data_IF_880095529215
#
_entry.id   IF_880095529215
#
_cell.length_a   1.000
_cell.length_b   1.000
_cell.length_c   1.000
_cell.angle_alpha   90.00
_cell.angle_beta   90.00
_cell.angle_gamma   90.00
#
_symmetry.space_group_name_H-M   'P 1'
#
loop_
_entity.id
_entity.type
_entity.pdbx_description
1 polymer ?
#
# COMPACT_ATOMS: atom_id res chain seq x y z
N UNK A 1 -49.34 -25.19 -81.56
CA UNK A 1 -48.73 -26.50 -81.12
C UNK A 1 -47.47 -25.55 -79.97
N UNK A 2 -47.75 -25.90 -79.06
CA UNK A 2 -46.46 -25.52 -77.95
C UNK A 2 -44.95 -25.94 -78.53
N UNK A 3 -43.81 -25.49 -78.45
CA UNK A 3 -42.74 -25.96 -77.36
C UNK A 3 -41.92 -24.87 -76.76
N UNK A 4 -41.67 -25.06 -75.34
CA UNK A 4 -40.61 -24.20 -74.62
C UNK A 4 -39.05 -24.78 -75.52
N UNK A 5 -38.10 -23.59 -75.20
CA UNK A 5 -37.34 -23.97 -73.90
C UNK A 5 -35.94 -23.18 -74.15
N UNK A 6 -35.82 -21.91 -73.24
CA UNK A 6 -34.89 -22.39 -72.06
C UNK A 6 -33.94 -20.95 -72.43
N UNK A 7 -33.75 -19.90 -71.52
CA UNK A 7 -32.56 -19.34 -71.56
C UNK A 7 -31.48 -19.96 -71.06
N UNK A 8 -30.39 -19.80 -71.14
CA UNK A 8 -29.35 -20.42 -70.38
C UNK A 8 -28.34 -18.92 -70.50
N UNK A 9 -28.56 -18.11 -69.37
CA UNK A 9 -27.59 -16.71 -68.89
C UNK A 9 -26.39 -17.45 -68.26
N UNK A 10 -25.16 -16.59 -68.94
CA UNK A 10 -23.83 -17.16 -68.55
C UNK A 10 -23.93 -15.80 -67.03
N UNK A 11 -23.36 -17.07 -66.01
CA UNK A 11 -23.64 -16.34 -64.79
C UNK A 11 -21.87 -16.25 -64.39
N UNK A 12 -21.45 -15.22 -64.70
CA UNK A 12 -19.99 -14.50 -64.45
C UNK A 12 -19.84 -14.94 -63.00
N UNK A 13 -19.00 -15.63 -62.71
CA UNK A 13 -18.74 -15.57 -60.82
C UNK A 13 -17.56 -14.53 -60.75
N UNK A 14 -18.13 -13.83 -60.25
CA UNK A 14 -16.86 -12.87 -60.08
C UNK A 14 -16.62 -13.06 -57.75
N UNK A 15 -15.74 -13.62 -58.19
CA UNK A 15 -14.83 -14.22 -56.41
C UNK A 15 -14.57 -13.11 -55.95
N UNK A 16 -15.36 -12.04 -55.34
CA UNK A 16 -14.62 -11.18 -54.22
C UNK A 16 -13.97 -11.73 -53.49
N UNK A 17 -13.13 -12.18 -53.24
CA UNK A 17 -12.07 -12.14 -51.80
C UNK A 17 -12.55 -11.02 -51.04
N UNK A 18 -13.15 -11.31 -49.91
CA UNK A 18 -13.14 -10.81 -48.72
C UNK A 18 -12.00 -11.10 -48.06
N UNK A 19 -10.74 -10.09 -48.42
CA UNK A 19 -9.94 -9.55 -47.67
C UNK A 19 -10.30 -9.18 -46.23
N UNK A 20 -10.54 -10.37 -44.87
CA UNK A 20 -10.95 -9.64 -43.86
C UNK A 20 -9.71 -8.90 -43.00
N UNK A 21 -9.72 -7.76 -43.42
CA UNK A 21 -8.51 -7.22 -42.84
C UNK A 21 -8.48 -6.76 -41.02
N UNK A 22 -7.93 -7.91 -40.93
CA UNK A 22 -7.79 -7.68 -39.44
C UNK A 22 -7.10 -6.46 -38.42
N UNK A 23 -8.07 -5.31 -38.67
CA UNK A 23 -7.29 -4.45 -37.90
C UNK A 23 -7.35 -4.67 -36.44
N UNK A 24 -5.82 -4.97 -36.15
CA UNK A 24 -5.07 -4.93 -35.02
C UNK A 24 -5.55 -3.69 -34.18
N UNK A 25 -6.89 -3.12 -33.17
CA UNK A 25 -7.13 -2.58 -32.46
C UNK A 25 -6.26 -2.79 -31.08
N UNK A 26 -5.20 -2.15 -31.47
CA UNK A 26 -4.08 -2.27 -30.64
C UNK A 26 -5.39 -1.17 -29.46
N UNK A 27 -5.73 -1.51 -28.44
CA UNK A 27 -6.38 -0.76 -27.51
C UNK A 27 -5.13 -0.36 -26.64
N UNK A 28 -5.24 1.02 -27.17
CA UNK A 28 -5.09 1.38 -26.44
C UNK A 28 -5.00 2.27 -25.12
N UNK A 29 -4.92 1.34 -23.81
CA UNK A 29 -5.24 1.15 -22.64
C UNK A 29 -4.98 2.49 -22.18
N UNK A 30 -6.44 3.49 -21.57
CA UNK A 30 -5.83 4.81 -21.60
C UNK A 30 -5.23 4.46 -19.78
N UNK A 31 -3.92 4.94 -19.58
CA UNK A 31 -3.52 4.94 -18.66
C UNK A 31 -4.05 6.03 -17.72
N UNK A 32 -4.59 5.67 -16.39
CA UNK A 32 -5.51 6.35 -15.67
C UNK A 32 -4.59 7.33 -14.69
N UNK A 33 -4.32 8.48 -14.96
CA UNK A 33 -3.14 9.01 -14.60
C UNK A 33 -3.44 9.47 -12.92
N UNK A 34 -2.43 9.33 -12.24
CA UNK A 34 -2.22 10.23 -11.28
C UNK A 34 -1.34 11.15 -11.32
N UNK A 35 -1.57 12.52 -12.11
CA UNK A 35 -0.93 13.43 -12.49
C UNK A 35 0.81 12.39 -13.60
N UNK A 36 1.57 12.22 -12.93
CA UNK A 36 2.59 11.66 -13.47
C UNK A 36 2.92 10.30 -13.87
N UNK A 37 1.94 9.97 -12.24
CA UNK A 37 2.06 8.45 -11.55
C UNK A 37 0.87 7.76 -12.11
N UNK A 38 0.80 6.29 -11.93
CA UNK A 38 -0.39 5.49 -12.16
C UNK A 38 -0.82 5.88 -11.03
N UNK A 39 -2.27 5.19 -10.59
CA UNK A 39 -2.94 5.38 -9.32
C UNK A 39 -2.76 4.10 -8.51
N UNK A 40 -2.22 3.03 -9.28
CA UNK A 40 -1.11 1.59 -8.48
C UNK A 40 -0.29 2.42 -7.58
N UNK A 41 0.49 3.14 -8.28
CA UNK A 41 1.63 3.33 -7.87
C UNK A 41 1.28 4.85 -6.99
N UNK A 42 0.57 5.67 -7.07
CA UNK A 42 0.06 6.49 -6.29
C UNK A 42 -0.66 5.88 -5.14
N UNK A 43 -1.30 5.16 -5.31
CA UNK A 43 -1.61 4.27 -3.72
C UNK A 43 -0.66 3.41 -2.91
N UNK A 44 0.35 2.80 -3.52
CA UNK A 44 1.66 2.43 -3.21
C UNK A 44 2.56 3.51 -2.28
N UNK A 45 2.36 4.64 -3.00
CA UNK A 45 3.59 5.76 -1.77
C UNK A 45 2.73 6.48 -1.27
N UNK A 46 1.21 6.42 -1.35
CA UNK A 46 0.16 7.26 -0.19
C UNK A 46 0.43 5.89 0.85
N UNK A 47 0.29 4.74 0.95
CA UNK A 47 0.19 3.79 1.83
C UNK A 47 1.60 3.82 2.49
N UNK A 48 2.73 3.87 1.71
CA UNK A 48 4.35 4.20 2.79
C UNK A 48 3.94 5.24 3.47
N UNK A 49 3.41 6.17 3.34
CA UNK A 49 3.31 7.23 4.46
C UNK A 49 3.48 7.21 6.24
N UNK A 50 1.88 6.17 5.66
CA UNK A 50 2.06 5.26 6.94
C UNK A 50 2.96 4.65 7.41
N UNK A 51 3.62 3.46 6.43
CA UNK A 51 4.92 2.78 7.13
C UNK A 51 5.64 4.01 7.74
N UNK A 52 6.39 5.09 6.71
CA UNK A 52 7.11 5.81 7.54
C UNK A 52 6.75 6.57 8.81
N UNK A 53 5.81 6.79 9.01
CA UNK A 53 5.23 7.28 9.85
C UNK A 53 5.40 6.45 11.72
N UNK A 54 5.14 5.15 11.48
CA UNK A 54 5.08 4.05 12.52
C UNK A 54 6.58 3.77 12.23
N UNK A 55 7.30 3.88 10.93
CA UNK A 55 8.88 3.61 11.58
C UNK A 55 10.01 4.98 11.93
N UNK A 56 9.31 5.98 12.04
CA UNK A 56 9.77 7.19 12.52
C UNK A 56 9.78 6.97 14.18
N UNK A 57 8.19 6.92 14.60
CA UNK A 57 8.19 6.61 15.98
C UNK A 57 8.06 5.43 16.53
N UNK A 58 8.94 4.23 16.18
CA UNK A 58 9.51 3.06 16.93
C UNK A 58 10.62 3.34 17.02
N UNK A 59 11.03 4.03 15.81
CA UNK A 59 13.03 4.39 15.89
C UNK A 59 13.51 5.34 16.90
N UNK A 60 12.29 6.50 16.94
CA UNK A 60 12.33 7.16 18.27
C UNK A 60 12.48 6.60 19.82
N UNK A 61 11.72 5.75 19.57
CA UNK A 61 11.10 5.20 20.78
C UNK A 61 12.82 3.91 21.00
N UNK A 62 13.04 3.52 20.31
CA UNK A 62 14.00 2.39 20.47
C UNK A 62 15.51 3.61 20.99
N UNK A 63 15.23 4.77 20.15
CA UNK A 63 16.69 5.61 20.50
C UNK A 63 16.11 6.10 21.93
N UNK A 64 15.67 6.02 22.77
CA UNK A 64 15.33 6.63 24.23
C UNK A 64 16.33 5.62 24.89
N UNK A 65 16.36 4.23 24.57
CA UNK A 65 17.26 3.83 25.19
C UNK A 65 18.45 3.01 24.74
N UNK A 66 18.41 3.37 23.33
CA UNK A 66 19.83 2.92 22.75
C UNK A 66 20.29 4.01 21.75
N UNK A 67 20.43 5.13 22.67
CA UNK A 67 20.75 6.70 21.87
C UNK A 67 22.50 6.37 20.61
N UNK A 68 22.70 5.50 20.98
CA UNK A 68 24.63 4.90 19.62
C UNK A 68 24.03 4.57 18.77
N UNK A 69 22.86 4.01 19.04
CA UNK A 69 22.77 2.86 17.47
C UNK A 69 22.40 4.09 16.13
N UNK A 70 23.32 3.87 15.46
CA UNK A 70 23.78 4.38 14.21
C UNK A 70 22.72 4.03 12.73
N UNK A 71 22.26 2.40 13.16
CA UNK A 71 21.58 2.18 12.17
C UNK A 71 19.87 2.89 12.77
N UNK A 72 19.35 3.39 14.01
CA UNK A 72 18.38 3.78 14.28
C UNK A 72 18.10 4.90 13.80
N UNK A 73 19.18 5.77 14.34
CA UNK A 73 19.37 7.21 13.82
C UNK A 73 19.25 7.43 12.68
N UNK A 74 19.84 6.77 11.48
CA UNK A 74 19.65 6.77 10.25
C UNK A 74 18.33 6.24 9.71
N UNK A 75 17.56 5.23 10.11
CA UNK A 75 16.12 4.82 9.74
C UNK A 75 15.43 6.29 10.28
N UNK A 76 16.02 7.14 11.12
CA UNK A 76 14.97 8.05 11.74
C UNK A 76 14.68 9.23 10.59
N UNK A 77 15.98 9.36 10.58
CA UNK A 77 16.28 10.46 9.21
C UNK A 77 15.87 10.47 8.25
N UNK A 78 16.10 9.25 7.42
CA UNK A 78 15.91 9.00 5.92
C UNK A 78 14.21 8.76 5.81
N UNK A 79 13.48 8.32 7.17
CA UNK A 79 12.12 7.61 7.13
C UNK A 79 11.32 9.55 6.98
N UNK A 80 11.93 10.31 7.91
CA UNK A 80 11.55 12.24 7.70
C UNK A 80 12.06 11.98 6.52
N UNK A 81 12.96 11.95 5.57
CA UNK A 81 13.13 12.82 4.14
C UNK A 81 12.28 12.04 3.66
N UNK A 82 11.92 11.05 3.18
CA UNK A 82 11.50 10.14 2.64
C UNK A 82 10.43 10.35 2.19
N UNK A 83 9.30 10.95 4.28
CA UNK A 83 7.60 11.17 4.12
C UNK A 83 7.44 12.61 3.04
N UNK A 84 8.14 13.76 3.66
CA UNK A 84 7.98 15.30 3.20
C UNK A 84 8.03 14.76 1.63
N UNK A 85 9.50 14.25 1.15
CA UNK A 85 9.63 14.37 -0.32
C UNK A 85 8.39 13.73 -1.24
N UNK A 86 8.25 12.33 -0.21
CA UNK A 86 6.92 11.49 -1.09
C UNK A 86 5.40 12.03 -0.77
N UNK A 87 4.96 12.96 0.33
CA UNK A 87 4.07 13.27 0.46
C UNK A 87 3.99 14.80 -0.63
N UNK A 88 5.01 15.79 -0.72
CA UNK A 88 5.00 16.61 -1.70
C UNK A 88 4.72 16.23 -3.09
N UNK A 89 4.93 14.85 -3.47
CA UNK A 89 5.10 14.32 -4.88
C UNK A 89 3.40 13.67 -4.81
N UNK A 90 2.55 13.57 -3.78
CA UNK A 90 1.76 12.88 -3.91
C UNK A 90 0.83 14.16 -3.95
N UNK A 91 1.39 15.32 -3.30
CA UNK A 91 0.27 17.00 -3.50
C UNK A 91 0.18 16.95 -4.46
N UNK A 92 1.47 17.18 -5.51
CA UNK A 92 1.81 17.85 -6.55
C UNK A 92 1.13 17.12 -7.71
N UNK A 93 0.82 15.96 -7.73
CA UNK A 93 0.61 15.13 -8.62
C UNK A 93 -1.44 14.78 -8.68
N UNK A 94 -1.93 15.47 -7.44
CA UNK A 94 -3.57 15.00 -7.57
C UNK A 94 -3.98 16.57 -7.80
N UNK A 95 -5.17 16.48 -8.50
CA UNK A 95 -6.12 17.65 -8.63
C UNK A 95 -7.46 17.42 -7.80
N UNK A 96 -7.64 16.52 -7.21
CA UNK A 96 -9.09 16.53 -6.35
C UNK A 96 -8.55 17.23 -5.22
N UNK A 97 -9.70 17.98 -5.04
CA UNK A 97 -9.78 19.02 -3.42
C UNK A 97 -10.31 17.75 -2.58
N UNK A 98 -10.65 16.70 -2.87
CA UNK A 98 -11.08 15.88 -1.35
C UNK A 98 -9.03 15.42 -0.66
N UNK A 99 -8.60 14.93 -2.14
CA UNK A 99 -7.23 14.24 -1.71
C UNK A 99 -5.88 15.54 -1.06
N UNK A 100 -6.31 16.29 -1.71
CA UNK A 100 -5.61 18.17 -1.18
C UNK A 100 -6.09 18.33 0.04
N UNK A 101 -7.27 18.18 0.59
CA UNK A 101 -7.97 18.65 1.95
C UNK A 101 -7.33 17.56 3.08
N UNK A 102 -7.42 15.82 2.36
CA UNK A 102 -6.55 15.48 3.58
C UNK A 102 -5.20 15.55 3.65
N UNK A 103 -4.00 15.65 2.78
CA UNK A 103 -2.68 16.27 2.62
C UNK A 103 -2.49 17.35 3.20
N UNK A 104 -3.32 18.36 3.37
CA UNK A 104 -3.37 19.52 4.48
C UNK A 104 -3.31 19.03 5.53
N UNK A 105 -4.38 18.48 6.13
CA UNK A 105 -4.57 17.36 7.12
C UNK A 105 -3.43 16.89 8.08
N UNK A 106 -2.83 16.14 7.03
CA UNK A 106 -1.23 15.01 7.40
C UNK A 106 0.09 16.62 7.58
N UNK A 107 -0.37 17.43 6.70
CA UNK A 107 0.62 18.66 7.19
C UNK A 107 0.71 19.34 8.70
N UNK A 108 -0.85 19.91 9.01
CA UNK A 108 -1.29 20.19 9.88
C UNK A 108 -0.42 19.37 10.84
N UNK A 109 -0.75 17.82 11.38
CA UNK A 109 -0.23 17.09 12.19
C UNK A 109 1.14 16.48 11.78
N UNK A 110 2.08 16.84 10.56
CA UNK A 110 3.33 16.45 10.65
C UNK A 110 4.31 17.54 11.21
N UNK A 111 3.03 19.10 11.55
CA UNK A 111 4.18 20.21 12.05
C UNK A 111 4.79 19.62 13.62
N UNK A 112 3.81 19.01 14.61
CA UNK A 112 4.15 18.98 15.72
C UNK A 112 4.76 17.66 16.03
N UNK A 113 4.65 16.19 14.74
CA UNK A 113 5.27 15.68 15.01
C UNK A 113 6.72 15.01 14.52
N UNK A 114 7.05 16.34 13.76
CA UNK A 114 8.39 16.53 13.45
C UNK A 114 9.55 17.50 14.38
N UNK A 115 8.64 18.29 15.00
CA UNK A 115 9.34 18.65 16.54
C UNK A 115 9.81 17.83 17.34
N UNK A 116 8.81 16.88 17.44
CA UNK A 116 9.23 16.01 18.37
C UNK A 116 10.49 15.40 18.08
N UNK A 117 10.35 14.30 17.06
CA UNK A 117 11.03 13.58 16.10
C UNK A 117 12.38 13.99 16.00
N UNK A 118 12.99 15.48 15.80
CA UNK A 118 13.73 16.39 15.75
C UNK A 118 14.82 16.48 17.21
N UNK A 119 13.61 16.16 18.33
CA UNK A 119 14.44 16.60 19.60
C UNK A 119 15.26 15.16 19.75
N UNK A 120 16.14 15.41 21.18
CA UNK A 120 16.82 14.66 21.85
C UNK A 120 16.04 13.59 22.18
N UNK A 121 16.01 12.25 21.95
CA UNK A 121 15.31 11.15 22.46
C UNK A 121 15.38 10.97 23.90
N UNK A 122 14.23 10.57 24.21
CA UNK A 122 13.66 11.01 25.68
C UNK A 122 12.32 10.45 26.17
N UNK A 123 11.62 9.93 26.91
CA UNK A 123 10.60 9.50 27.47
C UNK A 123 9.42 10.27 27.32
N UNK A 124 9.51 12.05 27.41
CA UNK A 124 8.22 12.67 28.42
C UNK A 124 7.93 12.60 26.00
N UNK A 125 8.80 13.00 25.40
CA UNK A 125 8.40 13.30 24.11
C UNK A 125 8.06 11.38 23.58
N UNK A 126 8.58 10.80 24.15
CA UNK A 126 8.38 9.20 23.56
C UNK A 126 6.86 9.10 23.66
N UNK A 127 6.22 9.32 25.16
CA UNK A 127 4.59 9.23 24.75
C UNK A 127 3.84 9.88 24.27
N UNK A 128 4.22 11.54 24.16
CA UNK A 128 3.69 12.62 22.38
C UNK A 128 3.45 11.81 21.44
N UNK A 129 4.88 11.42 21.25
CA UNK A 129 4.94 10.98 20.03
C UNK A 129 3.92 9.19 19.97
N UNK A 130 4.08 8.93 20.97
CA UNK A 130 2.78 7.53 20.41
C UNK A 130 1.27 8.11 20.40
N UNK A 131 0.90 8.99 21.01
CA UNK A 131 -0.37 9.67 21.23
C UNK A 131 -1.03 10.45 19.31
N UNK A 132 0.20 10.94 18.86
CA UNK A 132 0.28 12.01 17.45
C UNK A 132 0.78 10.97 16.87
N UNK A 133 1.64 9.85 16.94
CA UNK A 133 1.55 8.57 15.59
C UNK A 133 0.38 7.95 15.30
N UNK A 134 -0.66 7.87 16.38
CA UNK A 134 -1.78 6.99 15.84
C UNK A 134 -2.54 8.47 15.09
N UNK A 135 -2.82 9.53 15.79
CA UNK A 135 -3.50 10.77 14.40
C UNK A 135 -2.65 10.72 13.00
N UNK A 136 -1.60 10.61 12.96
CA UNK A 136 -0.77 11.15 11.93
C UNK A 136 -1.11 9.57 10.77
N UNK A 137 -1.01 8.66 11.42
CA UNK A 137 -1.46 7.59 10.85
C UNK A 137 -2.90 6.95 10.51
N UNK A 138 -3.78 7.95 11.10
CA UNK A 138 -5.15 8.22 10.27
C UNK A 138 -5.09 8.92 9.39
N UNK A 139 -4.78 10.20 9.73
CA UNK A 139 -4.64 11.24 8.93
C UNK A 139 -3.83 10.54 7.05
N UNK A 140 -2.56 9.88 7.43
CA UNK A 140 -1.73 9.58 6.19
C UNK A 140 -3.09 8.22 5.38
N UNK A 141 -3.75 7.81 6.37
CA UNK A 141 -4.89 6.45 6.28
C UNK A 141 -5.69 7.32 5.08
N UNK A 142 -6.35 8.42 5.66
CA UNK A 142 -7.42 8.81 4.82
C UNK A 142 -7.63 9.32 3.40
N UNK A 143 -5.77 9.11 3.36
CA UNK A 143 -4.73 10.58 1.81
C UNK A 143 -4.85 9.13 0.94
N UNK A 144 -4.71 7.81 1.49
CA UNK A 144 -4.74 6.30 0.38
C UNK A 144 -6.57 6.33 0.19
N UNK A 145 -7.33 6.24 1.04
CA UNK A 145 -8.33 6.07 0.80
C UNK A 145 -8.74 7.48 -0.26
N UNK A 146 -8.38 8.65 -0.08
CA UNK A 146 -8.97 9.59 -1.02
C UNK A 146 -7.90 9.35 -2.25
N UNK A 147 -6.86 8.67 -2.57
CA UNK A 147 -6.44 8.61 -4.11
C UNK A 147 -7.11 7.51 -4.48
N UNK A 148 -7.29 6.18 -3.85
CA UNK A 148 -8.56 5.47 -4.15
C UNK A 148 -9.57 5.98 -4.90
N UNK A 149 -10.29 6.97 -4.01
CA UNK A 149 -11.57 7.17 -4.61
C UNK A 149 -11.23 8.38 -5.41
N UNK A 150 -10.33 8.80 -5.74
CA UNK A 150 -10.33 9.84 -7.16
C UNK A 150 -9.99 8.68 -8.01
N UNK A 151 -9.14 7.86 -8.29
CA UNK A 151 -9.24 6.74 -9.21
C UNK A 151 -10.39 6.55 -9.75
N UNK A 152 -11.39 6.53 -8.78
CA UNK A 152 -12.60 6.31 -9.95
C UNK A 152 -13.47 7.10 -10.19
N UNK A 153 -13.08 8.66 -9.65
CA UNK A 153 -13.57 9.40 -10.94
C UNK A 153 -12.59 10.09 -11.80
N UNK A 154 -11.75 9.50 -11.83
CA UNK A 154 -10.92 9.82 -12.78
C UNK A 154 -11.38 8.41 -14.09
N UNK A 155 -11.63 7.34 -13.64
CA UNK A 155 -12.33 6.73 -14.38
C UNK A 155 -13.71 6.66 -15.14
N UNK A 156 -14.34 7.97 -14.70
CA UNK A 156 -15.50 8.23 -15.04
C UNK A 156 -15.71 9.29 -16.63
N UNK A 157 -14.94 9.78 -17.26
CA UNK A 157 -14.61 10.67 -18.12
C UNK A 157 -15.20 9.98 -19.00
N UNK A 158 -16.58 10.45 -20.07
CA UNK A 158 -17.13 10.87 -21.53
C UNK A 158 -17.24 9.42 -22.40
N UNK A 159 -16.28 8.41 -22.22
CA UNK A 159 -16.46 7.23 -23.13
C UNK A 159 -16.39 5.78 -22.71
N UNK A 160 -16.86 5.47 -21.47
CA UNK A 160 -17.12 4.55 -20.95
C UNK A 160 -18.81 4.24 -20.76
N UNK A 161 -19.70 4.56 -21.22
CA UNK A 161 -20.96 4.41 -21.07
C UNK A 161 -21.23 3.56 -22.02
N UNK A 162 -20.29 2.59 -22.73
CA UNK A 162 -20.54 1.59 -23.10
C UNK A 162 -20.27 0.18 -23.46
N UNK A 163 -19.14 0.18 -22.79
CA UNK A 163 -19.21 -1.51 -22.19
C UNK A 163 -18.37 -1.59 -21.03
N UNK A 164 -19.72 -2.24 -19.65
CA UNK A 164 -19.16 -2.55 -18.71
C UNK A 164 -18.80 -3.98 -18.45
N UNK A 165 -17.10 -4.07 -19.05
CA UNK A 165 -16.26 -5.63 -18.87
C UNK A 165 -15.82 -6.11 -17.89
N UNK A 166 -16.71 -4.84 -16.88
CA UNK A 166 -15.85 -5.73 -15.46
C UNK A 166 -14.82 -5.49 -15.24
N UNK A 167 -14.06 -4.56 -16.27
CA UNK A 167 -12.37 -3.79 -15.87
C UNK A 167 -12.30 -3.14 -15.05
N UNK A 168 -13.48 -2.05 -14.78
CA UNK A 168 -13.32 -1.11 -13.65
C UNK A 168 -13.48 -1.89 -11.99
N UNK A 169 -13.96 -2.67 -11.71
CA UNK A 169 -14.22 -3.52 -10.80
C UNK A 169 -12.91 -4.53 -10.16
N UNK A 170 -12.18 -5.06 -11.41
CA UNK A 170 -11.07 -5.69 -10.74
C UNK A 170 -10.18 -4.50 -10.68
N UNK A 171 -9.72 -3.33 -11.45
CA UNK A 171 -9.13 -2.80 -11.47
C UNK A 171 -8.50 -1.95 -10.02
N UNK A 172 -10.40 -1.99 -9.21
CA UNK A 172 -10.80 -1.04 -8.24
C UNK A 172 -10.27 -2.32 -6.95
N UNK A 173 -10.53 -3.56 -7.01
CA UNK A 173 -10.06 -4.97 -6.43
C UNK A 173 -8.28 -4.36 -6.30
N UNK A 174 -7.96 -4.50 -6.92
CA UNK A 174 -6.22 -4.84 -7.55
C UNK A 174 -5.52 -3.38 -5.94
N UNK A 175 -6.05 -2.02 -6.82
CA UNK A 175 -6.08 -1.38 -6.07
C UNK A 175 -6.20 -1.61 -4.04
N UNK A 176 -7.45 -2.24 -3.90
CA UNK A 176 -7.21 -2.84 -2.37
C UNK A 176 -6.42 -3.47 -1.93
N UNK A 177 -6.24 -4.88 -2.65
CA UNK A 177 -4.89 -5.48 -2.69
C UNK A 177 -3.60 -5.14 -2.11
N UNK A 178 -3.60 -3.97 -3.26
CA UNK A 178 -2.24 -3.37 -3.18
C UNK A 178 -2.55 -2.77 -1.77
N UNK A 179 -3.40 -1.86 -1.23
CA UNK A 179 -3.28 -1.14 0.07
C UNK A 179 -3.49 -2.39 1.22
N UNK A 180 -3.67 -2.98 1.14
CA UNK A 180 -3.55 -4.64 1.93
C UNK A 180 -2.44 -4.69 1.77
N UNK A 181 -1.70 -5.05 0.81
CA UNK A 181 -0.42 -5.85 1.05
C UNK A 181 0.39 -4.64 1.64
N UNK A 182 0.40 -3.37 1.13
CA UNK A 182 0.92 -2.24 1.99
C UNK A 182 1.02 -1.93 2.85
N UNK A 183 -0.20 -2.00 3.87
CA UNK A 183 -1.01 -1.71 5.13
C UNK A 183 0.32 -2.59 6.00
N UNK A 184 0.78 -4.27 5.51
CA UNK A 184 1.52 -5.31 6.68
C UNK A 184 3.01 -4.17 6.80
N UNK A 185 3.32 -3.83 6.10
CA UNK A 185 4.74 -2.52 5.88
C UNK A 185 4.73 -2.16 6.86
N UNK A 186 3.17 -1.48 7.05
CA UNK A 186 3.08 -0.37 8.21
C UNK A 186 2.98 -0.92 9.76
N UNK A 187 2.23 -2.30 9.61
CA UNK A 187 1.62 -3.18 10.88
C UNK A 187 3.30 -3.98 11.54
N UNK A 188 3.80 -4.22 10.38
CA UNK A 188 5.36 -4.76 11.21
C UNK A 188 5.67 -3.76 11.98
N UNK A 189 5.97 -2.40 11.71
CA UNK A 189 7.03 -1.22 12.16
C UNK A 189 5.92 -0.53 13.40
N UNK A 190 4.53 -0.82 13.35
CA UNK A 190 3.65 -0.34 14.23
C UNK A 190 3.59 -1.23 15.47
N UNK A 191 4.00 -2.76 15.33
CA UNK A 191 3.97 -3.60 15.95
C UNK A 191 5.90 -3.76 16.99
N UNK A 192 6.55 -3.54 16.40
CA UNK A 192 7.56 -2.90 17.22
C UNK A 192 7.42 -1.81 17.72
N UNK A 193 6.57 -0.53 17.46
CA UNK A 193 6.35 0.52 18.30
C UNK A 193 5.83 0.09 19.31
N UNK A 194 4.56 -0.58 19.34
CA UNK A 194 3.54 -1.22 20.58
C UNK A 194 4.78 -2.31 21.42
N UNK A 195 5.70 -2.82 20.65
CA UNK A 195 6.63 -3.62 21.33
C UNK A 195 7.09 -2.40 22.57
N UNK A 196 8.00 -1.81 22.30
CA UNK A 196 8.52 -0.36 22.72
C UNK A 196 7.48 0.25 23.67
N UNK A 197 6.58 0.47 23.33
CA UNK A 197 5.65 1.33 24.34
C UNK A 197 5.06 0.45 24.85
N UNK A 198 5.41 -1.16 25.52
CA UNK A 198 4.54 -1.64 26.35
C UNK A 198 5.75 -1.60 27.45
N UNK A 199 6.69 -1.37 27.79
CA UNK A 199 7.95 -1.29 28.52
C UNK A 199 7.35 -0.05 29.74
N UNK A 200 7.83 -0.72 31.13
CA UNK A 200 7.31 -0.15 32.28
C UNK A 200 7.43 1.13 32.43
N UNK A 201 8.22 1.78 31.64
CA UNK A 201 8.52 3.57 31.95
C UNK A 201 7.14 4.35 30.68
N UNK A 202 6.85 3.37 29.83
CA UNK A 202 5.90 3.91 28.52
C UNK A 202 4.77 3.09 28.59
N UNK A 203 4.67 2.32 29.36
CA UNK A 203 3.30 1.41 29.47
C UNK A 203 2.10 2.27 29.57
N UNK A 204 1.00 2.53 29.22
CA UNK A 204 0.01 3.18 28.99
C UNK A 204 -1.21 1.93 29.05
N UNK A 205 -2.10 2.40 29.66
CA UNK A 205 -3.81 1.23 29.49
C UNK A 205 -3.66 0.39 28.63
N UNK A 206 -3.38 1.29 27.16
CA UNK A 206 -3.80 0.76 25.95
C UNK A 206 -2.30 -0.17 25.18
N UNK A 207 -1.57 -0.16 25.44
CA UNK A 207 -0.58 -0.12 24.69
C UNK A 207 -0.44 -1.85 24.78
N UNK A 208 -0.70 -2.56 25.38
CA UNK A 208 -0.83 -4.03 25.31
C UNK A 208 -1.82 -4.39 24.41
N UNK A 209 -3.07 -3.98 24.32
CA UNK A 209 -4.06 -4.21 23.65
C UNK A 209 -3.90 -3.58 22.37
N UNK A 210 -3.27 -2.68 21.84
CA UNK A 210 -2.67 -2.29 20.71
C UNK A 210 -1.61 -3.18 20.25
N UNK A 211 -0.48 -3.69 20.88
CA UNK A 211 0.25 -4.75 20.16
C UNK A 211 -0.77 -6.16 19.80
N UNK A 212 -1.72 -6.45 20.48
CA UNK A 212 -2.58 -7.78 20.24
C UNK A 212 -3.26 -7.37 18.95
N UNK A 213 -4.06 -6.22 18.57
CA UNK A 213 -4.61 -6.13 17.29
C UNK A 213 -3.45 -5.98 16.02
N UNK A 214 -2.69 -4.96 16.60
CA UNK A 214 -1.80 -5.29 15.38
C UNK A 214 -1.40 -6.42 14.82
N UNK A 215 -1.02 -7.47 15.89
CA UNK A 215 -0.92 -8.96 15.90
C UNK A 215 -2.01 -9.81 15.52
N UNK A 216 -2.99 -9.38 15.30
CA UNK A 216 -4.01 -10.38 14.76
C UNK A 216 -4.41 -9.58 13.07
N UNK A 217 -4.42 -7.96 13.38
CA UNK A 217 -4.38 -7.62 11.84
C UNK A 217 -3.46 -7.91 10.89
N UNK A 218 -2.09 -8.41 11.20
CA UNK A 218 -0.62 -8.99 10.26
C UNK A 218 -1.56 -10.32 10.20
N UNK A 219 -1.77 -11.25 10.82
CA UNK A 219 -2.21 -12.73 10.67
C UNK A 219 -3.17 -12.72 9.27
N UNK A 220 -4.64 -11.93 10.12
CA UNK A 220 -5.53 -12.22 9.28
C UNK A 220 -5.52 -11.77 7.64
N UNK A 221 -4.71 -10.38 7.77
CA UNK A 221 -4.21 -9.89 6.52
C UNK A 221 -3.50 -10.84 5.68
N UNK A 222 -2.29 -11.39 5.96
CA UNK A 222 -1.74 -12.41 5.37
C UNK A 222 -3.06 -13.74 4.40
N UNK A 223 -4.02 -14.01 4.89
CA UNK A 223 -4.95 -15.17 4.71
C UNK A 223 -5.70 -14.84 3.87
N UNK A 224 -6.07 -13.26 3.56
CA UNK A 224 -6.77 -12.77 2.65
C UNK A 224 -5.73 -12.56 1.46
N UNK A 225 -4.16 -12.32 1.91
CA UNK A 225 -3.45 -12.25 0.47
C UNK A 225 -3.28 -13.12 -0.23
N UNK A 226 -2.95 -14.35 0.61
CA UNK A 226 -3.10 -15.85 -0.26
C UNK A 226 -4.20 -16.52 -1.10
N UNK A 227 -5.19 -15.57 -0.91
CA UNK A 227 -6.56 -16.31 -1.68
C UNK A 227 -6.72 -15.26 -2.63
N UNK A 228 -5.77 -14.14 -2.83
CA UNK A 228 -6.17 -13.19 -4.07
C UNK A 228 -6.07 -13.46 -5.51
N UNK A 229 -7.21 -13.55 -6.47
CA UNK A 229 -7.36 -13.36 -7.62
C UNK A 229 -5.81 -12.87 -8.39
N UNK A 230 -5.25 -11.87 -7.82
CA UNK A 230 -3.99 -11.14 -8.69
C UNK A 230 -2.96 -11.87 -8.44
N UNK A 231 -2.56 -13.18 -7.96
CA UNK A 231 -1.33 -13.92 -7.49
C UNK A 231 -1.31 -14.55 -8.61
N UNK A 232 0.17 -14.62 -8.67
CA UNK A 232 0.88 -15.50 -9.37
C UNK A 232 2.27 -15.97 -8.93
N UNK A 233 2.90 -16.81 -9.66
CA UNK A 233 4.24 -17.15 -9.33
C UNK A 233 4.94 -16.69 -8.03
N UNK A 234 5.36 -15.73 -8.68
CA UNK A 234 5.87 -14.53 -8.02
C UNK A 234 5.23 -13.84 -7.53
N UNK A 235 4.13 -13.74 -7.18
CA UNK A 235 3.93 -13.26 -5.73
C UNK A 235 3.39 -14.21 -4.49
N UNK A 236 3.20 -15.59 -5.24
CA UNK A 236 3.00 -16.64 -4.07
C UNK A 236 4.59 -16.69 -3.45
N UNK A 237 5.68 -17.15 -4.09
CA UNK A 237 6.77 -17.18 -4.20
C UNK A 237 7.49 -16.12 -2.47
N UNK A 238 7.18 -14.86 -2.99
CA UNK A 238 6.96 -13.64 -2.01
C UNK A 238 6.48 -14.01 -1.02
N UNK A 239 5.42 -14.06 -0.77
CA UNK A 239 4.63 -13.42 0.28
C UNK A 239 4.61 -15.08 1.15
N UNK A 240 5.09 -16.16 0.33
CA UNK A 240 5.63 -17.27 1.13
C UNK A 240 7.01 -16.88 2.48
N UNK A 241 8.03 -16.07 1.28
CA UNK A 241 8.89 -15.43 2.02
C UNK A 241 8.74 -14.87 3.29
N UNK A 242 7.75 -13.32 3.00
CA UNK A 242 7.04 -12.60 4.27
C UNK A 242 6.29 -13.85 5.28
N UNK A 243 5.24 -15.03 5.13
CA UNK A 243 4.92 -15.51 6.02
C UNK A 243 5.82 -16.23 6.65
N UNK A 244 6.75 -17.12 6.37
CA UNK A 244 8.36 -17.57 7.21
C UNK A 244 8.67 -16.76 8.21
N UNK A 245 8.62 -15.52 8.11
CA UNK A 245 9.45 -14.23 8.77
C UNK A 245 7.95 -14.19 9.72
N UNK A 246 7.02 -13.96 9.59
CA UNK A 246 5.62 -13.85 10.56
C UNK A 246 5.70 -14.83 11.52
N UNK A 247 5.58 -16.33 11.01
CA UNK A 247 5.65 -17.72 11.56
C UNK A 247 6.65 -17.50 12.70
N UNK A 248 8.21 -17.08 12.70
CA UNK A 248 8.68 -17.22 13.37
C UNK A 248 8.61 -15.95 14.63
N UNK A 249 7.25 -15.37 14.51
CA UNK A 249 7.13 -14.03 15.24
C UNK A 249 5.77 -14.72 16.38
N UNK A 250 4.81 -15.38 15.34
CA UNK A 250 3.08 -16.21 15.73
C UNK A 250 3.61 -17.13 16.36
N UNK A 251 4.39 -17.76 16.22
CA UNK A 251 5.05 -19.24 16.99
C UNK A 251 5.76 -18.87 18.24
N UNK A 252 6.02 -17.55 18.37
CA UNK A 252 6.39 -16.74 19.82
C UNK A 252 5.68 -15.62 20.21
N UNK A 253 3.96 -16.43 20.08
CA UNK A 253 3.29 -14.90 20.69
C UNK A 253 3.67 -14.69 22.10
N UNK A 254 3.66 -15.89 23.11
CA UNK A 254 3.93 -15.44 24.67
C UNK A 254 5.37 -14.73 24.41
N UNK A 255 6.26 -14.35 23.95
CA UNK A 255 7.60 -13.96 24.36
C UNK A 255 7.11 -12.78 23.58
N UNK A 256 6.21 -12.27 22.37
CA UNK A 256 6.24 -11.43 22.24
C UNK A 256 5.47 -10.63 23.50
N UNK A 257 4.19 -11.01 23.72
CA UNK A 257 3.53 -10.04 24.60
C UNK A 257 4.04 -9.91 26.02
N UNK A 258 5.05 -10.97 26.67
CA UNK A 258 5.88 -10.57 27.57
C UNK A 258 7.21 -10.18 27.64
N UNK A 259 7.17 -9.58 26.87
CA UNK A 259 8.33 -8.25 26.32
C UNK A 259 9.99 -9.14 26.47
N UNK A 260 9.61 -10.73 25.76
CA UNK A 260 10.42 -11.62 26.06
C UNK A 260 11.79 -11.55 25.23
N UNK A 261 11.97 -10.67 23.80
CA UNK A 261 12.66 -10.15 22.58
C UNK A 261 13.17 -9.58 23.32
N UNK A 262 14.59 -9.29 22.30
CA UNK A 262 15.78 -8.16 22.86
C UNK A 262 15.41 -6.98 22.28
N UNK A 263 15.65 -5.46 22.54
CA UNK A 263 14.70 -4.52 21.86
C UNK A 263 15.68 -5.11 20.74
N UNK A 264 16.90 -5.07 20.33
CA UNK A 264 17.22 -5.14 18.92
C UNK A 264 17.39 -5.85 17.78
N UNK A 265 16.53 -6.97 18.45
CA UNK A 265 15.83 -8.06 17.60
C UNK A 265 14.72 -8.04 17.42
N UNK A 266 14.01 -7.19 18.19
CA UNK A 266 12.30 -6.90 17.77
C UNK A 266 12.76 -6.02 16.95
N UNK A 267 13.59 -5.05 16.90
CA UNK A 267 13.65 -3.77 15.68
C UNK A 267 14.12 -4.42 14.32
N UNK A 268 14.91 -5.62 14.37
CA UNK A 268 15.68 -6.09 13.56
C UNK A 268 14.09 -7.10 12.36
N UNK A 269 13.10 -7.97 13.60
CA UNK A 269 12.28 -8.37 13.10
C UNK A 269 11.60 -7.36 12.11
N UNK A 270 11.12 -6.27 12.64
CA UNK A 270 9.65 -5.47 12.12
C UNK A 270 10.84 -4.93 10.80
N UNK A 271 11.78 -4.88 10.76
CA UNK A 271 12.51 -4.13 9.40
C UNK A 271 12.70 -5.37 8.19
N UNK A 272 12.96 -6.58 8.69
CA UNK A 272 12.90 -7.38 7.72
C UNK A 272 11.58 -8.11 7.32
N UNK A 273 10.19 -7.91 8.06
CA UNK A 273 9.09 -7.57 7.77
C UNK A 273 8.56 -7.15 6.62
N UNK A 274 9.15 -5.62 6.92
CA UNK A 274 8.64 -4.32 6.40
C UNK A 274 9.48 -4.52 4.77
N UNK A 275 10.45 -5.38 4.82
CA UNK A 275 11.13 -5.41 3.52
C UNK A 275 10.95 -6.53 3.11
N UNK A 276 10.05 -7.45 3.31
CA UNK A 276 9.30 -8.77 2.73
C UNK A 276 7.69 -7.69 1.78
N UNK A 277 7.63 -7.87 2.73
CA UNK A 277 5.96 -7.34 2.65
C UNK A 277 6.14 -6.11 1.37
N UNK A 278 6.85 -5.34 1.46
CA UNK A 278 7.86 -4.61 0.58
C UNK A 278 7.37 -4.68 -0.60
N UNK A 279 8.25 -5.91 -1.08
CA UNK A 279 8.75 -6.68 -2.11
C UNK A 279 7.23 -7.02 -2.72
N UNK A 280 6.52 -7.86 -2.00
CA UNK A 280 4.99 -7.90 -2.09
C UNK A 280 4.03 -6.86 -2.61
N UNK A 281 4.23 -5.85 -2.22
CA UNK A 281 3.29 -4.77 -2.41
C UNK A 281 3.93 -4.14 -3.57
N UNK A 282 5.21 -4.32 -4.00
CA UNK A 282 5.54 -3.62 -5.37
C UNK A 282 5.49 -4.37 -6.59
N UNK A 283 5.41 -5.83 -6.61
CA UNK A 283 4.51 -7.18 -7.24
C UNK A 283 3.01 -6.96 -7.93
N UNK A 284 2.06 -6.13 -6.55
CA UNK A 284 1.08 -6.35 -6.58
C UNK A 284 0.73 -5.15 -7.53
N UNK A 285 1.46 -3.93 -7.18
CA UNK A 285 1.62 -2.83 -8.11
C UNK A 285 1.88 -2.73 -9.51
N UNK A 286 2.53 -3.88 -10.10
CA UNK A 286 2.92 -4.03 -11.37
C UNK A 286 1.86 -5.09 -11.91
N UNK A 287 1.01 -5.54 -11.52
CA UNK A 287 -0.07 -6.49 -12.22
C UNK A 287 -0.79 -5.61 -12.57
N UNK A 288 -1.09 -6.60 -14.23
CA UNK A 288 -1.64 -5.60 -15.34
C UNK A 288 -3.17 -6.30 -15.38
N UNK A 289 -4.01 -5.41 -15.66
CA UNK A 289 -5.24 -6.53 -15.60
C UNK A 289 -5.98 -6.00 -17.12
#
# INVERSE_FOLDING_TARGET
MKKNFTFKSIMLLFLFGIVASSTNTTSAQQNIKYGMLTFNKAVNISGKQRMLSQKMAKSYLYLVENPSDAKAKRDLLTSKIIFEKQNGIINQNSSYKVTKDRITKVNGIWVEFKKLIESTPNYDNAKKIIDLNTDLLKATNDVVSAVIVESKGANKNDQDLLEDDGSGESDLELKQIINMAGRQRMLSQRLALYYFANQTTLKTKNSEQMLNNVFNEIDGAITMLLISNFNNEKIDEKLGLAMTKWESVKNNKKKLMNQGFKPSEMYKISNDLTKAFNTVTGLYEKVKI
#
